data_IF_720051451826
#
_entry.id   IF_720051451826
#
_cell.length_a   1.000
_cell.length_b   1.000
_cell.length_c   1.000
_cell.angle_alpha   90.00
_cell.angle_beta   90.00
_cell.angle_gamma   90.00
#
_symmetry.space_group_name_H-M   'P 1'
#
loop_
_entity.id
_entity.type
_entity.pdbx_description
1 polymer ?
#
# COMPACT_ATOMS: atom_id res chain seq x y z
N UNK A 1 -6.75 4.47 21.99
CA UNK A 1 -7.23 3.82 21.16
C UNK A 1 -6.43 2.83 20.92
N UNK A 2 -6.64 1.33 20.67
CA UNK A 2 -5.43 1.05 20.51
C UNK A 2 -5.46 0.07 18.66
N UNK A 3 -6.13 0.24 18.24
CA UNK A 3 -6.44 0.19 16.98
C UNK A 3 -5.49 -0.36 16.24
N UNK A 4 -3.69 0.54 16.24
CA UNK A 4 -2.80 -0.43 15.56
C UNK A 4 -2.53 -1.44 16.33
N UNK A 5 -2.85 -1.34 17.66
CA UNK A 5 -2.01 -2.50 18.54
C UNK A 5 -3.16 -3.64 18.21
N UNK A 6 -4.08 -3.59 17.76
CA UNK A 6 -5.16 -4.73 17.21
C UNK A 6 -4.45 -5.53 16.35
N UNK A 7 -4.36 -4.61 15.09
CA UNK A 7 -4.22 -4.72 13.73
C UNK A 7 -2.52 -5.55 13.19
N UNK A 8 -1.95 -5.13 14.50
CA UNK A 8 -0.56 -5.84 14.38
C UNK A 8 0.13 -6.97 14.34
N UNK A 9 -1.20 -7.60 14.55
CA UNK A 9 -0.94 -9.01 15.25
C UNK A 9 -0.71 -10.03 13.79
N UNK A 10 -1.24 -9.58 12.79
CA UNK A 10 -1.15 -10.57 11.91
C UNK A 10 0.18 -10.15 10.93
N UNK A 11 1.10 -9.11 11.67
CA UNK A 11 2.60 -9.06 10.35
C UNK A 11 2.90 -10.06 11.03
N UNK A 12 3.05 -10.95 12.03
CA UNK A 12 4.04 -12.14 12.12
C UNK A 12 3.85 -13.34 11.19
N UNK A 13 2.66 -13.02 10.28
CA UNK A 13 2.35 -14.17 9.96
C UNK A 13 2.41 -13.97 8.13
N UNK A 14 3.41 -13.56 8.13
CA UNK A 14 4.12 -12.84 6.60
C UNK A 14 4.43 -14.24 5.38
N UNK A 15 4.22 -15.08 6.08
CA UNK A 15 4.59 -16.50 5.09
C UNK A 15 3.13 -16.79 4.74
N UNK A 16 1.77 -16.39 5.09
CA UNK A 16 0.99 -16.87 4.76
C UNK A 16 -0.05 -16.60 3.46
N UNK A 17 -0.60 -17.37 2.73
CA UNK A 17 -0.83 -17.49 1.28
C UNK A 17 -1.18 -15.62 1.30
N UNK A 18 -1.31 -14.98 0.12
CA UNK A 18 -1.33 -14.04 -0.17
C UNK A 18 -2.86 -14.42 -0.94
N UNK A 19 -3.99 -13.33 -0.95
CA UNK A 19 -4.90 -13.70 -1.96
C UNK A 19 -5.13 -12.53 -2.77
N UNK A 20 -6.04 -12.91 -3.81
CA UNK A 20 -5.92 -11.74 -4.57
C UNK A 20 -7.10 -10.42 -4.54
N UNK A 21 -7.05 -10.71 -3.09
CA UNK A 21 -8.12 -9.45 -2.51
C UNK A 21 -7.37 -8.88 -0.87
N UNK A 22 -6.56 -9.20 -1.24
CA UNK A 22 -5.31 -8.38 -0.23
C UNK A 22 -5.32 -7.01 -0.58
N UNK A 23 -5.12 -6.18 0.00
CA UNK A 23 -5.15 -4.50 -0.01
C UNK A 23 -3.43 -4.00 -0.31
N UNK A 24 -3.35 -3.67 -1.30
CA UNK A 24 -1.48 -3.10 -1.62
C UNK A 24 -1.54 -1.83 -1.64
N UNK A 25 -1.11 -1.25 -0.87
CA UNK A 25 -0.08 0.07 -0.43
C UNK A 25 0.87 0.01 -1.42
N UNK A 26 1.30 0.37 -2.85
CA UNK A 26 1.71 0.11 -3.78
C UNK A 26 3.06 2.14 -3.80
N UNK A 27 4.11 2.05 -3.35
CA UNK A 27 4.85 3.01 -3.51
C UNK A 27 6.07 3.35 -4.42
N UNK A 28 5.74 4.26 -5.35
CA UNK A 28 6.88 4.37 -6.19
C UNK A 28 7.30 5.62 -6.03
N UNK A 29 8.70 5.86 -6.09
CA UNK A 29 9.22 7.17 -5.47
C UNK A 29 7.83 7.74 -4.42
N UNK A 30 8.57 7.56 -3.37
CA UNK A 30 7.96 8.03 -2.62
C UNK A 30 6.21 8.33 -2.65
N UNK A 31 5.53 7.77 -4.09
CA UNK A 31 4.10 7.99 -4.26
C UNK A 31 3.18 6.64 -4.44
N UNK A 32 2.26 6.79 -4.40
CA UNK A 32 1.18 6.01 -4.44
C UNK A 32 0.40 5.62 -5.70
N UNK A 33 0.55 4.27 -5.41
CA UNK A 33 -0.51 4.32 -7.40
C UNK A 33 -1.54 3.45 -6.81
N UNK A 34 -2.79 4.55 -7.18
CA UNK A 34 -4.09 4.59 -6.67
C UNK A 34 -4.76 3.42 -8.21
N UNK A 35 -6.32 3.34 -7.93
CA UNK A 35 -6.60 2.93 -9.31
C UNK A 35 -8.27 3.88 -8.77
N UNK A 36 -8.56 4.60 -10.19
CA UNK A 36 -9.72 5.72 -10.48
C UNK A 36 -10.50 4.87 -11.47
N UNK A 37 -12.34 4.92 -11.06
CA UNK A 37 -13.04 3.87 -11.71
C UNK A 37 -14.49 5.13 -11.58
N UNK A 38 -14.82 5.42 -12.66
CA UNK A 38 -16.08 6.08 -12.34
C UNK A 38 -16.47 7.44 -10.75
N UNK A 39 -15.31 8.02 -10.30
CA UNK A 39 -15.12 8.90 -10.05
C UNK A 39 -15.24 8.51 -8.32
N UNK A 40 -14.81 7.12 -8.21
CA UNK A 40 -13.84 6.61 -7.04
C UNK A 40 -12.92 5.75 -7.20
N UNK A 41 -12.09 6.40 -6.04
CA UNK A 41 -10.98 6.31 -5.61
C UNK A 41 -10.83 5.32 -4.62
N UNK A 42 -9.72 3.98 -5.39
CA UNK A 42 -9.37 2.66 -4.56
C UNK A 42 -7.74 2.63 -4.69
N UNK A 43 -7.84 1.74 -3.34
CA UNK A 43 -6.41 1.30 -3.01
C UNK A 43 -6.45 -0.08 -3.99
N UNK A 44 -5.32 -0.03 -5.04
CA UNK A 44 -5.44 -1.49 -5.66
C UNK A 44 -5.02 -2.97 -4.87
N UNK A 45 -5.98 -3.66 -5.45
CA UNK A 45 -5.78 -5.36 -4.82
C UNK A 45 -4.70 -6.05 -5.57
N UNK A 46 -4.53 -7.03 -4.87
CA UNK A 46 -3.22 -7.47 -5.40
C UNK A 46 -3.64 -8.31 -6.95
N UNK A 47 -4.28 -8.63 -7.39
CA UNK A 47 -4.63 -8.98 -8.68
C UNK A 47 -4.60 -7.76 -9.49
N UNK A 48 -4.70 -6.60 -9.38
CA UNK A 48 -4.98 -5.86 -9.94
C UNK A 48 -3.78 -5.11 -10.61
N UNK A 49 -2.74 -5.14 -9.36
CA UNK A 49 -1.58 -4.55 -9.69
C UNK A 49 -0.20 -5.64 -10.02
N UNK A 50 -0.89 -6.53 -10.70
CA UNK A 50 0.20 -7.50 -11.38
C UNK A 50 0.07 -7.34 -12.90
N UNK A 51 -0.85 -6.67 -13.10
CA UNK A 51 -1.28 -5.77 -14.75
C UNK A 51 -0.22 -4.88 -14.58
N UNK A 52 0.70 -4.51 -14.10
CA UNK A 52 1.12 -2.97 -13.77
C UNK A 52 2.79 -3.57 -14.37
N UNK A 53 2.83 -4.66 -14.14
CA UNK A 53 4.40 -5.14 -14.29
C UNK A 53 5.54 -4.97 -13.21
N UNK A 54 5.41 -4.53 -12.58
CA UNK A 54 6.09 -3.72 -11.16
C UNK A 54 7.94 -4.59 -10.70
N UNK A 55 8.33 -4.13 -10.51
CA UNK A 55 9.93 -4.25 -10.05
C UNK A 55 9.93 -3.85 -9.19
N UNK A 56 9.54 -4.96 -8.01
CA UNK A 56 9.58 -4.89 -6.72
C UNK A 56 10.87 -5.01 -5.91
N UNK A 57 10.93 -3.83 -4.74
CA UNK A 57 11.84 -4.18 -3.54
C UNK A 57 11.70 -4.68 -2.23
N UNK A 58 10.18 -4.37 -2.13
CA UNK A 58 10.06 -4.51 -1.00
C UNK A 58 8.48 -5.42 -0.78
N UNK A 59 8.31 -6.01 -0.07
CA UNK A 59 6.68 -6.37 0.22
C UNK A 59 6.58 -6.72 1.26
N UNK A 60 5.46 -6.61 2.18
CA UNK A 60 5.66 -7.12 3.33
C UNK A 60 3.94 -7.02 3.80
N UNK A 61 3.75 -7.56 4.43
CA UNK A 61 1.96 -7.42 5.48
C UNK A 61 2.37 -6.70 6.47
N UNK A 62 1.52 -5.51 6.93
CA UNK A 62 1.68 -4.47 8.24
C UNK A 62 0.49 -4.44 8.62
N UNK A 63 -0.46 -5.27 8.45
CA UNK A 63 -1.68 -5.68 9.45
C UNK A 63 -2.93 -5.70 8.82
N UNK A 64 -3.92 -6.46 9.47
CA UNK A 64 -5.36 -6.55 8.98
C UNK A 64 -5.91 -5.55 9.47
N UNK A 65 -6.86 -4.72 8.41
CA UNK A 65 -8.11 -3.67 9.33
C UNK A 65 -9.31 -3.59 8.72
N UNK A 66 -9.79 -2.78 8.49
CA UNK A 66 -11.03 -3.09 8.61
C UNK A 66 -11.26 -3.35 7.14
N UNK A 67 -10.71 -2.63 6.24
CA UNK A 67 -10.84 -2.97 4.68
C UNK A 67 -9.87 -4.07 4.11
N UNK A 68 -9.28 -5.22 4.96
CA UNK A 68 -8.71 -6.30 4.79
C UNK A 68 -7.05 -6.42 5.41
N UNK A 69 -6.47 -7.62 4.43
CA UNK A 69 -5.11 -7.25 4.85
C UNK A 69 -4.35 -6.55 4.10
N UNK A 70 -3.56 -5.61 4.70
CA UNK A 70 -3.06 -4.40 3.64
C UNK A 70 -1.21 -4.73 3.75
N UNK A 71 -1.02 -4.72 2.55
CA UNK A 71 0.20 -5.04 2.39
C UNK A 71 0.91 -3.43 1.77
N UNK A 72 2.75 -3.25 2.05
CA UNK A 72 3.36 -2.39 1.96
C UNK A 72 4.31 -2.87 0.82
N UNK A 73 4.17 -2.29 -0.71
CA UNK A 73 5.22 -2.82 -2.03
C UNK A 73 5.56 -1.85 -1.97
N UNK A 74 7.01 -1.63 -2.09
CA UNK A 74 7.97 -0.33 -3.05
C UNK A 74 8.45 -1.15 -3.84
N UNK A 75 8.20 -0.38 -5.11
CA UNK A 75 8.50 -1.20 -6.65
C UNK A 75 9.53 0.23 -6.75
N UNK A 76 10.77 -0.31 -7.81
CA UNK A 76 11.51 0.73 -8.82
C UNK A 76 11.38 1.08 -9.80
N UNK A 77 10.25 0.39 -10.39
CA UNK A 77 9.75 0.28 -11.88
C UNK A 77 8.33 -0.20 -12.20
N UNK A 78 8.08 0.44 -13.23
CA UNK A 78 6.33 0.20 -13.33
C UNK A 78 7.07 0.39 -15.06
N UNK A 79 5.97 -1.28 -15.56
CA UNK A 79 5.86 -1.75 -17.22
C UNK A 79 4.91 -0.90 -17.38
N UNK A 80 3.89 -0.80 -16.75
CA UNK A 80 2.24 -0.22 -17.12
C UNK A 80 1.52 0.54 -16.34
N UNK A 81 0.98 1.81 -17.48
CA UNK A 81 0.13 2.21 -16.12
C UNK A 81 -0.95 2.70 -16.71
N UNK A 82 -1.95 1.52 -16.53
CA UNK A 82 -3.12 1.71 -17.21
C UNK A 82 -4.33 2.89 -16.99
N UNK A 83 -4.73 3.74 -18.10
CA UNK A 83 -5.34 4.89 -17.53
C UNK A 83 -6.50 5.43 -16.70
N UNK A 84 -6.94 4.08 -15.99
CA UNK A 84 -7.09 3.70 -14.57
C UNK A 84 -6.83 3.99 -13.13
N UNK A 85 -5.14 4.18 -13.49
CA UNK A 85 -4.14 3.97 -12.50
C UNK A 85 -3.61 5.45 -12.61
N UNK A 86 -3.03 5.69 -11.18
CA UNK A 86 -2.65 7.11 -11.14
C UNK A 86 -1.80 6.63 -10.41
N UNK A 87 -0.60 7.68 -10.08
CA UNK A 87 0.23 8.21 -9.05
C UNK A 87 -0.02 9.34 -8.56
N UNK A 88 -0.57 9.36 -6.99
CA UNK A 88 0.07 10.51 -6.17
C UNK A 88 0.45 10.74 -5.30
N UNK A 89 0.94 12.01 -4.90
CA UNK A 89 1.32 11.89 -3.27
C UNK A 89 0.02 11.86 -2.38
N UNK A 90 1.08 11.41 -1.21
CA UNK A 90 0.04 11.12 -0.02
C UNK A 90 -0.57 12.26 0.21
N UNK A 91 -0.18 13.05 0.17
CA UNK A 91 -1.05 14.43 0.70
C UNK A 91 -2.36 14.61 -1.17
N UNK A 92 -2.13 14.54 -1.77
CA UNK A 92 -3.37 14.61 -2.30
C UNK A 92 -4.27 13.58 -2.63
N UNK A 93 -3.28 12.27 -2.15
CA UNK A 93 -4.34 10.81 -1.48
C UNK A 93 -5.39 11.66 -0.49
N UNK A 94 -4.85 12.51 0.34
CA UNK A 94 -5.56 12.55 1.50
C UNK A 94 -6.97 13.89 1.27
N UNK A 95 -7.12 14.43 -0.19
CA UNK A 95 -7.94 14.85 -0.64
C UNK A 95 -8.98 14.31 -1.26
N UNK A 96 -8.66 12.61 -1.71
CA UNK A 96 -9.63 12.35 -2.69
C UNK A 96 -10.00 10.85 -2.09
N UNK A 97 -9.61 10.34 -0.54
CA UNK A 97 -10.00 9.25 -1.09
C UNK A 97 -10.13 9.29 0.75
N UNK A 98 -11.17 7.99 1.50
CA UNK A 98 -11.92 7.91 2.56
C UNK A 98 -10.87 8.38 3.81
N UNK A 99 -11.14 8.67 4.81
CA UNK A 99 -10.61 9.08 6.04
C UNK A 99 -9.73 8.11 6.54
N UNK A 100 -10.09 6.83 7.00
CA UNK A 100 -10.09 6.05 6.92
C UNK A 100 -8.75 4.84 6.48
N UNK A 101 -9.12 5.26 5.24
CA UNK A 101 -8.02 4.63 4.01
C UNK A 101 -6.53 5.33 4.27
N UNK A 102 -6.46 6.80 3.90
CA UNK A 102 -5.90 7.82 4.09
C UNK A 102 -5.29 7.29 5.37
N UNK A 103 -5.65 7.10 6.07
CA UNK A 103 -5.36 6.57 7.95
C UNK A 103 -4.32 5.43 7.72
N UNK A 104 -4.69 4.57 7.24
CA UNK A 104 -3.95 3.44 6.84
C UNK A 104 -2.78 3.89 6.05
N UNK A 105 -3.00 4.74 4.87
CA UNK A 105 -1.96 4.72 3.77
C UNK A 105 -0.99 5.76 4.71
N UNK A 106 -1.27 6.78 5.57
CA UNK A 106 -0.13 7.23 6.17
C UNK A 106 0.82 6.53 6.89
N UNK A 107 -0.16 5.32 7.58
CA UNK A 107 0.89 4.14 8.50
C UNK A 107 1.84 3.76 7.91
N UNK A 108 1.47 3.50 6.46
CA UNK A 108 1.92 2.47 5.74
C UNK A 108 3.17 3.27 4.93
N UNK A 109 2.98 4.21 4.52
CA UNK A 109 4.27 5.39 4.08
C UNK A 109 4.95 5.80 5.98
N UNK A 110 4.34 5.72 6.66
CA UNK A 110 5.63 6.00 7.79
C UNK A 110 6.61 4.97 8.16
N UNK A 111 5.87 3.43 8.41
CA UNK A 111 6.39 2.53 8.36
C UNK A 111 7.38 2.16 7.18
N UNK A 112 7.27 2.60 5.82
CA UNK A 112 8.19 2.23 4.93
C UNK A 112 9.38 3.12 4.91
N UNK A 113 8.90 4.66 5.25
CA UNK A 113 9.94 5.49 5.57
C UNK A 113 11.35 5.40 6.71
N UNK A 114 10.03 4.55 7.63
CA UNK A 114 11.34 4.05 8.87
C UNK A 114 12.27 2.71 8.70
N UNK A 115 11.63 1.91 8.06
CA UNK A 115 12.30 0.94 7.39
C UNK A 115 13.56 1.11 6.42
N UNK A 116 13.25 2.19 5.19
CA UNK A 116 14.70 2.45 4.19
C UNK A 116 15.49 3.47 5.26
N UNK A 117 14.88 4.25 6.28
CA UNK A 117 15.87 4.86 6.94
C UNK A 117 16.99 3.59 8.15
N UNK A 118 16.11 3.17 8.66
CA UNK A 118 17.02 2.34 9.30
C UNK A 118 18.31 1.44 9.09
N UNK A 119 17.65 1.49 7.50
CA UNK A 119 18.59 0.26 6.77
C UNK A 119 20.01 1.26 6.39
N UNK A 120 19.67 3.07 6.40
CA UNK A 120 21.17 2.85 6.35
C UNK A 120 21.80 3.49 7.69
N UNK A 121 21.34 3.08 9.23
CA UNK A 121 21.72 3.52 9.70
C UNK A 121 22.85 2.54 10.50
N UNK A 122 22.82 0.85 9.68
CA UNK A 122 23.45 0.04 10.15
C UNK A 122 24.96 -0.18 9.56
#
# INVERSE_FOLDING_TARGET
>A
MNFEYLNFKSILNDHEETSQEDICFVFYEGQLIIKSNDNEINIPKREEIEELGLTINKEYCFGEFNIGKCYIIECEDIKRLPGDFQIVSLYQLGQIIDEEVFFIAGRANHILNWDNNHKYCS
#
